data_IF_702552698941
#
_entry.id   IF_702552698941
#
_cell.length_a   1.000
_cell.length_b   1.000
_cell.length_c   1.000
_cell.angle_alpha   90.00
_cell.angle_beta   90.00
_cell.angle_gamma   90.00
#
_symmetry.space_group_name_H-M   'P 1'
#
loop_
_entity.id
_entity.type
_entity.pdbx_description
1 polymer ?
#
# COMPACT_ATOMS: atom_id res chain seq x y z
N UNK A 1 -6.02 -24.73 -32.02
CA UNK A 1 -6.12 -23.30 -32.35
C UNK A 1 -4.98 -23.07 -32.45
N UNK A 2 -4.59 -21.41 -32.63
CA UNK A 2 -3.51 -20.72 -34.41
C UNK A 2 -2.30 -20.39 -32.87
N UNK A 3 -1.24 -20.79 -32.64
CA UNK A 3 -0.01 -20.33 -32.20
C UNK A 3 -0.01 -18.93 -32.70
N UNK A 4 -0.06 -18.03 -32.15
CA UNK A 4 -0.32 -16.60 -32.89
C UNK A 4 1.01 -15.82 -32.42
N UNK A 5 1.85 -16.30 -33.53
CA UNK A 5 3.58 -15.53 -33.85
C UNK A 5 3.19 -14.27 -33.78
N UNK A 6 4.08 -13.66 -32.81
CA UNK A 6 4.35 -12.02 -32.77
C UNK A 6 6.00 -12.14 -32.57
N UNK A 7 6.62 -12.76 -33.20
CA UNK A 7 8.53 -12.48 -33.39
C UNK A 7 8.62 -11.83 -34.23
N UNK A 8 8.49 -9.94 -33.62
CA UNK A 8 9.03 -8.68 -34.57
C UNK A 8 8.26 -8.04 -33.42
N UNK A 9 9.04 -7.07 -33.05
CA UNK A 9 8.57 -5.90 -32.15
C UNK A 9 9.04 -4.79 -32.14
N UNK A 10 8.59 -4.01 -32.78
CA UNK A 10 9.81 -2.41 -32.68
C UNK A 10 9.02 -1.17 -32.67
N UNK A 11 8.95 -0.68 -31.01
CA UNK A 11 8.72 0.44 -30.82
C UNK A 11 9.43 1.51 -30.47
N UNK A 12 9.31 2.77 -30.22
CA UNK A 12 10.10 3.87 -29.58
C UNK A 12 9.14 4.45 -28.72
N UNK A 13 9.51 4.60 -27.50
CA UNK A 13 8.97 4.92 -26.05
C UNK A 13 9.61 5.89 -25.30
N UNK A 14 8.85 6.78 -24.61
CA UNK A 14 9.38 7.53 -24.04
C UNK A 14 9.99 7.45 -22.92
N UNK A 15 11.30 7.07 -21.84
CA UNK A 15 12.09 6.69 -21.27
C UNK A 15 11.35 7.04 -19.41
N UNK A 16 10.96 7.93 -19.50
CA UNK A 16 9.93 8.19 -17.94
C UNK A 16 9.19 7.73 -17.62
N UNK A 17 7.99 7.70 -18.98
CA UNK A 17 6.34 6.85 -18.40
C UNK A 17 7.08 4.90 -18.32
N UNK A 18 7.75 5.15 -19.28
CA UNK A 18 7.81 3.28 -19.31
C UNK A 18 8.65 2.76 -18.20
N UNK A 19 9.70 3.79 -17.15
CA UNK A 19 10.44 3.30 -16.27
C UNK A 19 9.57 3.35 -15.28
N UNK A 20 8.72 4.37 -15.22
CA UNK A 20 7.62 4.46 -14.31
C UNK A 20 6.64 2.92 -13.99
N UNK A 21 6.26 2.78 -15.11
CA UNK A 21 5.33 1.75 -15.02
C UNK A 21 6.17 0.09 -15.17
N UNK A 22 7.14 0.16 -15.54
CA UNK A 22 7.78 -0.96 -15.50
C UNK A 22 8.38 -0.77 -13.37
N UNK A 23 8.81 0.35 -13.13
CA UNK A 23 9.42 0.20 -11.76
C UNK A 23 7.81 -0.15 -10.87
N UNK A 24 7.01 0.29 -11.30
CA UNK A 24 5.35 -0.25 -10.50
C UNK A 24 5.33 -1.93 -10.42
N UNK A 25 5.73 -2.37 -11.59
CA UNK A 25 5.40 -3.69 -11.84
C UNK A 25 6.25 -4.41 -10.80
N UNK A 26 7.76 -3.99 -10.93
CA UNK A 26 8.41 -4.44 -9.83
C UNK A 26 8.69 -4.60 -8.30
N UNK A 27 8.15 -3.18 -8.14
CA UNK A 27 7.55 -3.51 -6.71
C UNK A 27 6.33 -4.13 -6.26
N UNK A 28 5.70 -4.41 -6.88
CA UNK A 28 4.66 -5.25 -6.91
C UNK A 28 4.80 -6.72 -6.71
N UNK A 29 5.47 -7.19 -7.97
CA UNK A 29 5.63 -8.28 -8.24
C UNK A 29 6.79 -9.21 -7.53
N UNK A 30 7.02 -10.35 -7.79
CA UNK A 30 8.47 -11.18 -7.01
C UNK A 30 9.44 -11.15 -7.75
N UNK A 31 10.59 -10.85 -7.05
CA UNK A 31 11.37 -10.47 -7.81
C UNK A 31 12.50 -11.42 -9.15
N UNK A 32 11.88 -12.67 -9.06
CA UNK A 32 12.06 -13.51 -10.17
C UNK A 32 11.05 -13.28 -11.41
N UNK A 33 10.25 -12.22 -11.60
CA UNK A 33 8.48 -12.02 -12.18
C UNK A 33 9.31 -11.57 -13.70
N UNK A 34 8.14 -11.81 -14.56
CA UNK A 34 8.57 -11.65 -15.58
C UNK A 34 7.76 -9.91 -16.68
N UNK A 35 7.88 -9.97 -17.01
CA UNK A 35 7.31 -8.75 -17.72
C UNK A 35 6.91 -9.56 -19.28
N UNK A 36 5.22 -9.10 -19.49
CA UNK A 36 4.94 -9.17 -20.87
C UNK A 36 5.23 -7.64 -21.14
N UNK A 37 5.59 -7.32 -22.62
CA UNK A 37 5.71 -6.37 -23.46
C UNK A 37 5.11 -6.85 -24.09
N UNK A 38 3.56 -5.86 -24.80
CA UNK A 38 2.37 -6.45 -25.77
C UNK A 38 2.96 -4.77 -26.26
N UNK A 39 3.14 -4.59 -27.52
CA UNK A 39 3.34 -3.13 -28.33
C UNK A 39 2.24 -3.66 -29.58
N UNK A 40 1.43 -2.70 -30.06
CA UNK A 40 0.22 -2.32 -30.84
C UNK A 40 0.04 -1.04 -31.00
N UNK A 41 -1.12 -0.80 -32.49
CA UNK A 41 -1.38 0.65 -32.71
C UNK A 41 -1.76 1.83 -31.45
N UNK A 42 -2.55 1.14 -30.23
CA UNK A 42 -2.65 1.78 -29.06
C UNK A 42 -1.59 2.13 -27.83
N UNK A 43 -0.16 1.57 -28.45
CA UNK A 43 1.00 1.61 -27.71
C UNK A 43 1.45 0.74 -26.36
N UNK A 44 2.05 0.37 -25.44
CA UNK A 44 2.75 -0.57 -24.93
C UNK A 44 1.83 -0.85 -23.97
N UNK A 45 2.01 -2.01 -23.46
CA UNK A 45 0.79 -2.63 -22.46
C UNK A 45 1.98 -3.42 -21.95
N UNK A 46 2.24 -3.19 -20.70
CA UNK A 46 3.14 -4.03 -20.03
C UNK A 46 2.35 -4.49 -17.92
N UNK A 47 2.53 -6.04 -18.56
CA UNK A 47 2.09 -7.00 -17.55
C UNK A 47 2.67 -7.83 -16.98
N UNK A 48 2.67 -8.37 -15.95
CA UNK A 48 3.20 -9.68 -15.40
C UNK A 48 2.46 -9.93 -13.57
N UNK A 49 2.50 -10.76 -13.83
CA UNK A 49 2.18 -11.85 -12.15
C UNK A 49 1.99 -13.04 -12.67
N UNK A 50 1.26 -13.70 -11.19
CA UNK A 50 0.99 -14.70 -10.91
C UNK A 50 -1.03 -15.01 -10.47
N UNK A 51 -1.36 -15.99 -10.04
CA UNK A 51 -2.65 -16.27 -9.50
C UNK A 51 -2.85 -14.99 -8.11
N UNK A 52 -1.57 -15.11 -7.27
CA UNK A 52 -1.34 -14.47 -6.18
C UNK A 52 -1.67 -12.88 -6.78
N UNK A 53 -1.25 -12.35 -7.75
CA UNK A 53 -0.95 -11.09 -8.08
C UNK A 53 -0.29 -10.67 -9.15
N UNK A 54 -1.30 -9.88 -9.91
CA UNK A 54 -1.70 -9.86 -11.53
C UNK A 54 -1.25 -7.87 -11.46
N UNK A 55 -0.27 -7.42 -12.87
CA UNK A 55 -0.17 -5.85 -13.10
C UNK A 55 -0.30 -5.86 -14.71
N UNK A 56 -1.26 -4.76 -14.25
CA UNK A 56 -1.59 -4.28 -16.48
C UNK A 56 -1.18 -2.53 -15.92
N UNK A 57 -0.43 -2.59 -16.92
CA UNK A 57 -0.19 -0.58 -16.99
C UNK A 57 0.42 -0.57 -18.36
N UNK A 58 -0.15 0.85 -18.74
CA UNK A 58 0.22 1.15 -20.23
C UNK A 58 1.04 2.47 -20.45
N UNK A 59 2.26 2.12 -21.62
CA UNK A 59 3.01 3.74 -21.76
C UNK A 59 2.79 3.93 -22.90
N UNK A 60 2.63 4.95 -23.30
CA UNK A 60 2.96 5.78 -24.51
C UNK A 60 4.01 5.40 -25.21
N UNK A 61 3.45 4.52 -26.53
CA UNK A 61 4.64 4.61 -27.77
C UNK A 61 4.23 4.60 -28.94
N UNK A 62 5.30 4.54 -29.48
CA UNK A 62 4.97 4.68 -31.38
C UNK A 62 5.64 3.78 -31.91
N UNK A 63 4.32 2.74 -31.89
CA UNK A 63 4.86 0.97 -32.64
C UNK A 63 5.02 1.11 -34.25
N UNK A 64 6.36 0.92 -34.42
CA UNK A 64 5.96 0.26 -35.61
C UNK A 64 6.63 -0.94 -36.20
N UNK A 65 6.57 -1.89 -35.22
CA UNK A 65 5.61 -3.00 -35.28
C UNK A 65 5.07 -3.83 -34.46
N UNK A 66 3.58 -4.41 -34.38
CA UNK A 66 3.09 -5.33 -32.70
C UNK A 66 3.59 -6.09 -33.01
N UNK A 67 4.04 -6.40 -31.50
CA UNK A 67 4.82 -7.95 -30.99
C UNK A 67 4.56 -7.80 -29.49
N UNK A 68 4.78 -8.78 -29.47
CA UNK A 68 5.09 -9.82 -27.92
C UNK A 68 5.95 -10.10 -27.58
N UNK A 69 6.29 -9.64 -26.43
CA UNK A 69 7.38 -10.43 -25.63
C UNK A 69 7.25 -10.75 -24.07
N UNK A 70 8.68 -11.64 -23.98
CA UNK A 70 8.48 -11.81 -22.42
C UNK A 70 9.87 -10.83 -21.74
N UNK A 71 10.06 -10.57 -21.00
CA UNK A 71 11.40 -9.99 -20.40
C UNK A 71 11.64 -10.52 -18.79
N UNK A 72 12.68 -10.41 -18.79
CA UNK A 72 13.62 -10.38 -16.61
C UNK A 72 12.73 -9.24 -16.65
N UNK A 73 12.11 -9.12 -15.65
CA UNK A 73 11.61 -7.59 -14.66
C UNK A 73 12.78 -6.63 -14.31
N UNK A 74 13.27 -7.40 -13.45
CA UNK A 74 14.54 -6.75 -12.57
C UNK A 74 15.45 -6.15 -13.94
N UNK A 75 16.26 -7.06 -14.68
CA UNK A 75 17.01 -6.37 -15.31
C UNK A 75 16.53 -5.46 -16.11
N UNK A 76 15.09 -5.65 -16.84
CA UNK A 76 14.68 -4.28 -17.63
C UNK A 76 14.31 -3.10 -17.42
N UNK A 77 14.02 -3.08 -15.81
CA UNK A 77 13.42 -1.86 -15.40
C UNK A 77 15.06 -1.05 -14.68
N UNK A 78 15.85 -2.42 -14.25
CA UNK A 78 17.45 -1.76 -14.04
C UNK A 78 18.40 -0.84 -15.38
N UNK A 79 17.80 -1.84 -16.43
CA UNK A 79 18.50 -1.09 -17.68
C UNK A 79 17.59 0.39 -18.07
N UNK A 80 16.39 0.27 -17.81
CA UNK A 80 15.63 2.23 -18.20
C UNK A 80 15.73 2.59 -17.15
N UNK A 81 16.48 2.39 -16.02
CA UNK A 81 16.43 3.46 -15.04
C UNK A 81 18.15 3.54 -15.19
N UNK A 82 18.75 3.11 -15.74
CA UNK A 82 20.36 4.10 -16.09
C UNK A 82 19.94 4.74 -17.25
N UNK A 83 18.96 4.64 -18.42
CA UNK A 83 19.02 5.55 -19.11
C UNK A 83 18.84 7.05 -19.10
N UNK A 84 19.71 7.82 -19.46
CA UNK A 84 19.21 9.66 -19.23
C UNK A 84 19.40 9.91 -20.64
N UNK A 85 18.30 9.43 -21.28
CA UNK A 85 17.88 9.78 -22.70
C UNK A 85 16.03 10.16 -22.39
N UNK A 86 15.36 10.72 -23.54
CA UNK A 86 14.11 11.13 -23.26
C UNK A 86 13.75 9.81 -23.84
N UNK A 87 13.89 9.54 -24.41
CA UNK A 87 13.13 8.15 -25.92
C UNK A 87 14.44 6.80 -26.14
N UNK A 88 13.66 6.01 -26.05
CA UNK A 88 14.53 4.92 -26.52
C UNK A 88 13.95 3.80 -27.16
N UNK A 89 14.25 2.92 -28.14
CA UNK A 89 13.41 1.99 -29.30
C UNK A 89 13.96 0.88 -28.30
N UNK A 90 13.35 0.01 -28.77
CA UNK A 90 12.70 -1.70 -28.05
C UNK A 90 12.85 -2.24 -29.70
N UNK A 91 13.45 -3.12 -30.24
CA UNK A 91 13.71 -3.76 -30.83
C UNK A 91 13.61 -5.28 -30.77
N UNK A 92 12.63 -6.41 -31.03
CA UNK A 92 13.30 -8.04 -31.28
C UNK A 92 14.62 -8.04 -32.29
N UNK A 93 15.64 -8.66 -31.84
CA UNK A 93 16.34 -9.15 -32.66
C UNK A 93 16.52 -10.57 -32.44
N UNK A 94 16.58 -11.55 -32.91
CA UNK A 94 16.57 -12.79 -33.03
C UNK A 94 15.90 -13.19 -31.53
N UNK A 95 16.79 -13.50 -30.38
CA UNK A 95 16.32 -14.10 -29.30
C UNK A 95 16.21 -12.94 -28.35
N UNK A 96 16.36 -12.23 -28.48
CA UNK A 96 16.60 -10.61 -27.77
C UNK A 96 16.31 -9.74 -27.95
N UNK A 97 15.51 -8.70 -26.56
CA UNK A 97 15.02 -7.60 -27.15
C UNK A 97 15.89 -6.47 -26.94
N UNK A 98 16.36 -5.58 -27.32
CA UNK A 98 17.43 -4.63 -27.72
C UNK A 98 16.68 -3.33 -27.61
N UNK A 99 17.43 -2.80 -26.66
CA UNK A 99 16.94 -1.47 -26.24
C UNK A 99 18.21 -0.45 -26.60
N UNK A 100 17.08 -0.14 -27.61
CA UNK A 100 18.61 0.85 -28.32
C UNK A 100 18.65 2.77 -28.05
N UNK A 101 19.23 3.20 -27.61
CA UNK A 101 19.54 4.81 -27.17
C UNK A 101 20.30 5.12 -28.60
N UNK A 102 20.69 6.40 -28.75
CA UNK A 102 21.70 7.03 -29.85
C UNK A 102 23.08 6.83 -29.26
N UNK A 103 24.11 6.39 -27.99
CA UNK A 103 24.77 6.48 -27.59
C UNK A 103 25.07 4.93 -27.01
N UNK A 104 24.04 4.10 -26.54
CA UNK A 104 24.25 2.47 -26.23
C UNK A 104 23.33 1.95 -26.49
N UNK A 105 23.66 0.53 -27.02
CA UNK A 105 23.08 -0.37 -26.93
C UNK A 105 22.74 -1.37 -26.01
N UNK A 106 21.70 -2.22 -25.12
CA UNK A 106 21.26 -3.05 -24.42
C UNK A 106 20.69 -4.50 -25.08
N UNK A 107 20.70 -5.07 -24.61
CA UNK A 107 20.47 -7.07 -25.03
C UNK A 107 19.91 -7.30 -23.97
N UNK A 108 18.45 -7.78 -23.64
CA UNK A 108 18.01 -8.68 -23.11
C UNK A 108 17.90 -10.14 -23.83
N UNK A 109 17.83 -11.16 -22.96
CA UNK A 109 17.12 -12.36 -23.35
C UNK A 109 15.62 -12.72 -23.44
N UNK A 110 15.12 -13.00 -24.19
CA UNK A 110 13.63 -13.16 -24.26
C UNK A 110 13.57 -14.74 -23.36
N UNK A 111 12.25 -14.89 -23.09
CA UNK A 111 11.86 -15.88 -21.86
C UNK A 111 10.54 -16.62 -22.53
N UNK A 112 10.61 -18.05 -22.63
CA UNK A 112 9.53 -18.39 -23.10
C UNK A 112 7.96 -18.09 -22.41
N UNK A 113 7.03 -18.12 -23.53
CA UNK A 113 5.39 -18.03 -23.38
C UNK A 113 4.74 -18.30 -21.92
N UNK A 114 5.08 -18.69 -21.36
CA UNK A 114 4.11 -19.31 -20.05
C UNK A 114 4.03 -18.35 -18.71
N UNK A 115 3.32 -17.38 -19.34
CA UNK A 115 2.51 -16.01 -18.16
C UNK A 115 1.01 -16.77 -18.30
N UNK A 116 0.74 -16.44 -17.19
CA UNK A 116 -0.57 -16.14 -17.12
C UNK A 116 -1.54 -15.42 -17.39
N UNK A 117 -2.67 -15.76 -18.02
CA UNK A 117 -3.58 -14.58 -19.13
C UNK A 117 -4.50 -13.90 -17.92
N UNK A 118 -4.34 -12.53 -17.86
CA UNK A 118 -5.29 -12.08 -16.72
C UNK A 118 -6.95 -12.36 -17.66
N UNK A 119 -7.58 -12.63 -17.12
CA UNK A 119 -9.03 -12.64 -16.94
C UNK A 119 -9.67 -11.39 -17.53
N UNK A 120 -9.04 -10.63 -16.81
CA UNK A 120 -9.94 -8.95 -16.67
C UNK A 120 -10.14 -8.99 -15.30
N UNK A 121 -10.95 -7.40 -15.05
CA UNK A 121 -10.95 -7.52 -13.46
C UNK A 121 -12.53 -8.12 -13.20
N UNK A 122 -12.79 -8.40 -12.19
CA UNK A 122 -14.17 -8.89 -11.49
C UNK A 122 -15.26 -7.20 -11.89
N UNK A 123 -16.35 -7.55 -11.62
CA UNK A 123 -17.60 -6.15 -11.34
C UNK A 123 -17.01 -5.26 -10.28
N UNK A 124 -17.08 -4.13 -11.34
CA UNK A 124 -16.65 -2.86 -10.51
C UNK A 124 -17.90 -2.51 -9.20
N UNK A 125 -17.26 -2.36 -8.23
CA UNK A 125 -18.31 -2.17 -7.15
C UNK A 125 -18.49 -0.77 -6.93
N UNK A 126 -17.25 0.40 -6.89
CA UNK A 126 -17.75 1.69 -6.90
C UNK A 126 -16.05 2.08 -7.19
N UNK A 127 -16.68 3.71 -7.44
CA UNK A 127 -15.20 4.61 -7.04
C UNK A 127 -14.44 4.87 -5.95
N UNK A 128 -13.33 5.24 -5.73
CA UNK A 128 -12.79 6.63 -4.49
C UNK A 128 -11.38 6.82 -4.83
N UNK A 129 -11.08 7.91 -4.73
CA UNK A 129 -10.16 9.30 -4.72
C UNK A 129 -8.76 8.41 -4.33
N UNK A 130 -8.10 8.56 -4.88
CA UNK A 130 -6.15 7.70 -4.98
C UNK A 130 -5.71 8.45 -3.81
N UNK A 131 -5.50 9.68 -3.42
CA UNK A 131 -5.07 9.98 -2.42
C UNK A 131 -5.43 9.73 -1.16
N UNK A 132 -6.99 9.50 -1.14
CA UNK A 132 -7.73 9.42 0.18
C UNK A 132 -7.86 7.95 0.76
N UNK A 133 -7.52 7.29 -0.27
CA UNK A 133 -7.60 5.57 -0.24
C UNK A 133 -6.11 5.53 0.07
N UNK A 134 -5.55 6.33 -0.23
CA UNK A 134 -3.65 5.30 -0.23
C UNK A 134 -3.45 6.65 0.97
N UNK A 135 -4.25 6.96 1.63
CA UNK A 135 -3.93 7.75 3.19
C UNK A 135 -4.36 6.97 4.25
N UNK A 136 -6.14 6.69 3.72
CA UNK A 136 -6.49 5.21 4.80
C UNK A 136 -5.64 3.88 4.75
N UNK A 137 -5.27 3.29 3.43
CA UNK A 137 -4.58 2.13 3.45
C UNK A 137 -3.09 2.29 4.28
N UNK A 138 -2.71 3.51 4.34
CA UNK A 138 -1.09 3.72 4.46
C UNK A 138 -1.09 3.65 6.74
N UNK A 139 -2.41 4.29 6.90
CA UNK A 139 -2.86 3.93 8.10
C UNK A 139 -3.36 2.72 8.87
N UNK A 140 -4.04 1.60 8.18
CA UNK A 140 -4.87 0.88 8.36
C UNK A 140 -3.39 -0.64 7.99
N UNK A 141 -3.03 -0.33 7.11
CA UNK A 141 -2.39 -1.52 6.60
C UNK A 141 -0.83 -1.30 7.64
N UNK A 142 -0.56 -0.20 8.12
CA UNK A 142 0.66 -0.31 9.21
C UNK A 142 0.18 -1.10 10.74
N UNK A 143 -0.79 -1.25 10.72
CA UNK A 143 -1.35 -2.65 11.59
C UNK A 143 -1.21 -4.23 11.53
N UNK A 144 -1.21 -4.15 10.21
CA UNK A 144 -1.23 -5.70 9.54
C UNK A 144 0.22 -6.36 10.40
N UNK A 145 -0.07 -7.49 10.59
CA UNK A 145 1.33 -8.36 10.87
C UNK A 145 2.14 -8.79 9.76
N UNK A 146 3.88 -9.04 9.40
CA UNK A 146 4.18 -9.02 8.50
C UNK A 146 4.15 -10.28 8.26
N UNK A 147 4.71 -10.87 9.00
CA UNK A 147 5.10 -12.22 9.44
C UNK A 147 4.01 -13.18 10.13
N UNK A 148 3.26 -13.30 10.40
CA UNK A 148 2.31 -14.03 11.29
C UNK A 148 1.80 -15.20 10.53
N UNK A 149 1.87 -16.28 11.20
CA UNK A 149 1.01 -17.90 10.69
C UNK A 149 -0.67 -17.38 10.34
N UNK A 150 -1.30 -16.42 10.82
CA UNK A 150 -2.44 -16.31 11.03
C UNK A 150 -3.08 -15.40 9.69
N UNK A 151 -3.37 -15.78 8.64
CA UNK A 151 -3.78 -14.89 7.27
C UNK A 151 -4.84 -13.33 8.00
N UNK A 152 -5.57 -13.36 9.01
CA UNK A 152 -6.55 -12.78 9.21
C UNK A 152 -5.02 -11.37 10.06
N UNK A 153 -4.66 -11.68 10.61
CA UNK A 153 -3.42 -10.47 10.72
C UNK A 153 -2.83 -9.93 9.60
N UNK A 154 -2.45 -10.70 8.72
CA UNK A 154 -1.78 -10.22 7.19
C UNK A 154 -2.28 -9.66 6.58
N UNK A 155 -3.51 -9.18 6.40
CA UNK A 155 -4.47 -8.57 5.37
C UNK A 155 -5.21 -7.38 6.08
N UNK A 156 -5.86 -7.05 5.57
CA UNK A 156 -6.63 -5.97 5.19
C UNK A 156 -8.22 -5.84 4.83
N UNK A 157 -8.91 -5.91 5.92
CA UNK A 157 -10.33 -6.17 5.78
C UNK A 157 -11.16 -4.86 4.92
N UNK A 158 -11.46 -5.44 3.88
CA UNK A 158 -12.05 -4.55 2.43
C UNK A 158 -13.76 -4.47 2.82
N UNK A 159 -14.56 -3.60 3.28
CA UNK A 159 -15.53 -3.65 3.29
C UNK A 159 -16.38 -2.76 2.49
N UNK A 160 -17.25 -2.92 1.97
CA UNK A 160 -18.04 -2.12 0.71
C UNK A 160 -19.52 -1.84 1.08
N UNK A 161 -20.17 -1.37 1.82
CA UNK A 161 -21.85 -0.94 1.81
C UNK A 161 -22.36 -0.02 1.77
N UNK A 162 -23.38 0.14 1.05
CA UNK A 162 -24.11 1.45 0.68
C UNK A 162 -23.47 2.36 0.37
N UNK A 163 -22.97 3.68 0.91
CA UNK A 163 -22.16 4.36 0.74
C UNK A 163 -20.74 4.74 1.95
N UNK A 164 -20.36 3.49 2.17
CA UNK A 164 -19.01 3.35 3.14
C UNK A 164 -18.21 2.37 2.46
N UNK A 165 -16.92 2.54 2.45
CA UNK A 165 -16.06 1.49 2.48
C UNK A 165 -15.11 1.70 3.86
N UNK A 166 -14.89 0.51 4.53
CA UNK A 166 -14.25 0.38 5.91
C UNK A 166 -13.53 -0.64 5.36
N UNK A 167 -12.20 -0.21 6.12
CA UNK A 167 -10.89 -0.84 5.72
C UNK A 167 -10.65 -0.69 7.34
N UNK A 168 -9.99 -2.34 7.96
CA UNK A 168 -9.71 -2.75 9.07
C UNK A 168 -8.43 -3.78 8.73
N UNK A 169 -7.73 -3.44 9.70
CA UNK A 169 -6.50 -4.78 10.00
C UNK A 169 -6.18 -4.43 11.18
N UNK A 170 -5.60 -5.67 12.09
CA UNK A 170 -5.37 -6.11 13.23
C UNK A 170 -4.27 -6.45 13.11
N UNK A 171 -3.65 -6.89 14.74
CA UNK A 171 -2.34 -7.52 14.94
C UNK A 171 -2.88 -8.52 16.22
N UNK A 172 -2.24 -8.99 17.06
CA UNK A 172 -2.25 -9.67 18.38
C UNK A 172 -2.74 -8.45 19.27
N UNK A 173 -2.32 -7.20 19.26
CA UNK A 173 -2.21 -6.78 20.40
C UNK A 173 -3.11 -5.19 19.52
N UNK A 174 -3.48 -4.59 18.69
CA UNK A 174 -4.40 -3.75 17.90
C UNK A 174 -4.75 -4.06 17.21
N UNK A 175 -5.86 -2.94 16.64
CA UNK A 175 -6.81 -2.84 15.40
C UNK A 175 -6.97 -1.18 14.95
N UNK A 176 -7.02 -1.21 13.74
CA UNK A 176 -6.75 0.21 13.00
C UNK A 176 -8.19 0.13 12.33
N UNK A 177 -8.70 1.18 12.44
CA UNK A 177 -10.77 0.98 11.62
C UNK A 177 -10.42 2.55 10.76
N UNK A 178 -10.40 2.71 9.22
CA UNK A 178 -10.99 3.49 8.82
C UNK A 178 -12.21 3.78 7.87
N UNK A 179 -12.69 4.84 8.01
CA UNK A 179 -13.96 4.61 6.94
C UNK A 179 -14.01 5.95 6.19
N UNK A 180 -14.32 5.75 4.84
CA UNK A 180 -14.34 6.30 3.78
C UNK A 180 -15.95 6.30 3.12
N UNK A 181 -16.00 7.76 2.52
CA UNK A 181 -17.26 7.79 0.89
C UNK A 181 -16.87 6.86 0.07
N UNK A 182 -17.68 6.31 -0.20
CA UNK A 182 -18.18 5.48 -1.52
C UNK A 182 -19.19 6.25 -2.22
N UNK A 183 -18.87 6.10 -3.85
CA UNK A 183 -20.15 6.21 -4.27
C UNK A 183 -21.19 4.91 -4.16
N UNK A 184 -22.62 5.46 -4.29
CA UNK A 184 -23.27 4.34 -3.51
C UNK A 184 -23.03 2.76 -4.34
N UNK A 185 -23.02 1.58 -3.95
CA UNK A 185 -22.37 0.03 -4.06
C UNK A 185 -24.06 -0.26 -3.83
N UNK A 186 -23.83 -1.37 -4.68
CA UNK A 186 -25.38 -2.31 -4.93
C UNK A 186 -25.31 -3.36 -4.29
N UNK A 187 -24.12 -3.93 -4.35
CA UNK A 187 -23.80 -5.73 -3.50
C UNK A 187 -22.66 -5.10 -2.96
N UNK A 188 -22.96 -5.54 -1.48
CA UNK A 188 -21.97 -5.38 -0.21
C UNK A 188 -20.88 -5.87 -0.61
N UNK A 189 -19.60 -6.06 -0.51
CA UNK A 189 -18.17 -7.11 0.10
C UNK A 189 -17.81 -7.03 0.85
N UNK A 190 -16.48 -7.91 1.67
CA UNK A 190 -16.62 -8.18 2.35
C UNK A 190 -15.16 -9.26 2.12
N UNK A 191 -14.13 -8.45 2.03
CA UNK A 191 -12.51 -9.49 1.28
C UNK A 191 -11.70 -9.39 2.23
N UNK A 192 -10.57 -10.00 2.69
CA UNK A 192 -9.27 -9.83 3.03
C UNK A 192 -8.55 -9.46 2.28
N UNK A 193 -7.73 -8.95 2.34
CA UNK A 193 -6.62 -8.06 1.21
C UNK A 193 -5.15 -8.21 1.50
N UNK A 194 -4.52 -8.91 0.87
CA UNK A 194 -2.89 -8.54 1.80
C UNK A 194 -2.64 -7.15 1.73
N UNK A 195 -1.90 -7.22 3.09
CA UNK A 195 -1.74 -5.53 3.39
C UNK A 195 -0.63 -5.05 2.78
N UNK A 196 0.35 -6.17 2.06
CA UNK A 196 1.59 -5.34 1.63
C UNK A 196 0.93 -5.02 -0.05
N UNK A 197 0.48 -5.54 -0.76
CA UNK A 197 -0.20 -5.70 -1.91
C UNK A 197 -0.59 -4.05 -1.96
N UNK A 198 -2.03 -4.23 -0.84
CA UNK A 198 -2.81 -3.20 -1.28
C UNK A 198 -2.29 -1.78 -0.86
N UNK A 199 -1.19 -1.81 -0.25
CA UNK A 199 -0.22 -0.76 0.44
C UNK A 199 0.29 -0.18 -0.64
N UNK A 200 0.97 -1.70 -1.74
CA UNK A 200 1.98 -1.16 -2.69
C UNK A 200 0.95 -0.30 -4.15
N UNK A 201 0.14 -1.23 -3.89
CA UNK A 201 -1.38 -0.75 -5.36
C UNK A 201 -1.56 0.39 -5.46
N UNK A 202 -1.93 1.00 -3.90
CA UNK A 202 -2.32 2.40 -3.88
C UNK A 202 -1.50 3.53 -3.92
N UNK A 203 -0.06 3.14 -3.88
CA UNK A 203 0.97 4.40 -4.21
C UNK A 203 1.05 4.08 -5.68
N UNK A 204 0.57 3.33 -6.44
CA UNK A 204 0.78 3.70 -8.14
C UNK A 204 -0.80 3.99 -8.74
N UNK A 205 -2.18 3.89 -7.54
CA UNK A 205 -2.92 4.59 -8.15
C UNK A 205 -3.08 5.66 -8.49
N UNK A 206 -4.05 6.29 -9.52
CA UNK A 206 -3.65 7.83 -10.08
C UNK A 206 -5.60 8.70 -9.90
N UNK A 207 -5.39 9.70 -9.48
CA UNK A 207 -6.88 10.29 -9.84
C UNK A 207 -8.02 9.04 -9.57
N UNK A 208 -9.22 9.42 -10.04
CA UNK A 208 -10.21 8.18 -9.40
C UNK A 208 -10.02 6.77 -9.43
N UNK A 209 -10.04 5.88 -8.72
CA UNK A 209 -9.75 4.76 -8.58
C UNK A 209 -10.84 3.50 -8.78
N UNK A 210 -11.13 2.45 -10.01
CA UNK A 210 -12.06 1.44 -9.76
C UNK A 210 -11.64 0.47 -8.65
N UNK A 211 -12.87 0.11 -7.82
CA UNK A 211 -12.69 -0.65 -6.69
C UNK A 211 -13.53 -1.55 -7.30
N UNK A 212 -12.93 -3.26 -7.47
CA UNK A 212 -13.47 -4.32 -7.79
C UNK A 212 -13.29 -5.30 -7.12
N UNK A 213 -14.54 -6.32 -7.05
CA UNK A 213 -13.88 -7.82 -6.04
C UNK A 213 -15.21 -8.67 -6.25
N UNK A 214 -14.51 -9.95 -6.37
CA UNK A 214 -14.97 -11.02 -6.01
C UNK A 214 -14.88 -11.94 -5.03
N UNK A 215 -15.44 -13.21 -4.63
CA UNK A 215 -14.80 -13.99 -3.38
C UNK A 215 -13.56 -14.79 -3.27
N UNK A 216 -12.46 -14.34 -4.79
CA UNK A 216 -11.06 -15.09 -4.93
C UNK A 216 -10.25 -14.01 -5.51
N UNK A 217 -10.63 -12.51 -6.02
CA UNK A 217 -9.89 -11.25 -5.90
C UNK A 217 -10.03 -10.04 -5.97
N UNK A 218 -8.96 -9.06 -5.07
CA UNK A 218 -9.67 -7.94 -5.23
C UNK A 218 -8.47 -6.86 -6.15
N UNK A 219 -9.28 -5.81 -7.07
CA UNK A 219 -8.63 -4.93 -7.90
C UNK A 219 -8.76 -3.62 -7.63
N UNK A 220 -7.75 -3.07 -8.03
CA UNK A 220 -7.80 -1.81 -8.01
C UNK A 220 -7.43 -1.07 -9.75
N UNK A 221 -7.86 -0.43 -10.03
CA UNK A 221 -8.21 -0.16 -11.20
C UNK A 221 -8.52 1.67 -11.39
N UNK A 222 -7.14 1.73 -12.40
CA UNK A 222 -7.63 3.25 -13.19
C UNK A 222 -6.80 3.66 -14.57
N UNK A 223 -7.19 5.06 -14.89
CA UNK A 223 -6.13 5.13 -15.91
C UNK A 223 -4.77 4.54 -16.24
N UNK A 224 -4.82 3.95 -17.35
CA UNK A 224 -3.70 3.40 -17.64
C UNK A 224 -3.19 2.39 -16.88
N UNK A 225 -3.25 2.07 -15.82
CA UNK A 225 -3.17 0.51 -14.61
C UNK A 225 -4.70 -0.31 -13.91
N UNK A 226 -3.76 -1.48 -13.96
CA UNK A 226 -4.88 -2.36 -13.02
C UNK A 226 -3.74 -3.08 -12.63
N UNK A 227 -4.09 -3.58 -10.92
CA UNK A 227 -3.62 -4.32 -9.83
C UNK A 227 -4.71 -5.41 -9.44
N UNK A 228 -4.31 -6.55 -9.69
CA UNK A 228 -5.49 -7.21 -8.66
C UNK A 228 -4.55 -8.30 -7.91
N UNK A 229 -5.38 -8.70 -6.94
CA UNK A 229 -4.42 -9.27 -5.67
C UNK A 229 -5.56 -10.97 -5.68
N UNK A 230 -5.19 -11.39 -5.36
CA UNK A 230 -5.93 -12.82 -4.55
C UNK A 230 -6.61 -12.38 -3.27
N UNK A 231 -7.67 -12.71 -2.71
CA UNK A 231 -8.15 -12.66 -1.56
C UNK A 231 -7.20 -13.32 -0.96
N UNK A 232 -7.44 -13.52 0.44
CA UNK A 232 -6.86 -14.43 1.85
C UNK A 232 -8.29 -15.05 2.22
N UNK A 233 -7.95 -16.66 2.04
CA UNK A 233 -9.40 -17.46 2.61
C UNK A 233 -9.62 -17.48 4.64
N UNK A 234 -8.86 -16.47 4.82
CA UNK A 234 -9.75 -16.02 6.10
C UNK A 234 -10.85 -15.00 6.81
N UNK A 235 -11.08 -15.46 7.83
CA UNK A 235 -12.38 -14.70 8.55
C UNK A 235 -11.48 -13.52 8.96
N UNK A 236 -12.16 -12.38 9.79
CA UNK A 236 -12.02 -11.22 10.25
C UNK A 236 -12.22 -11.31 11.89
N UNK A 237 -11.76 -10.41 12.62
CA UNK A 237 -11.87 -9.90 13.62
C UNK A 237 -13.56 -9.44 13.80
N UNK A 238 -14.43 -9.31 14.53
CA UNK A 238 -15.26 -8.50 14.88
C UNK A 238 -15.25 -7.00 15.52
N UNK A 239 -15.43 -5.92 15.10
CA UNK A 239 -14.92 -4.92 16.12
C UNK A 239 -15.87 -5.00 17.09
N UNK A 240 -17.02 -5.43 17.23
CA UNK A 240 -17.78 -5.25 18.05
C UNK A 240 -17.33 -5.68 19.51
N UNK A 241 -16.20 -6.63 19.64
CA UNK A 241 -15.55 -7.92 20.34
C UNK A 241 -14.44 -6.85 20.91
N UNK A 242 -13.96 -5.63 20.58
CA UNK A 242 -13.31 -4.75 21.43
C UNK A 242 -13.90 -3.93 22.35
N UNK A 243 -13.77 -4.03 23.33
CA UNK A 243 -14.46 -2.77 24.21
C UNK A 243 -13.99 -1.66 24.55
N UNK A 244 -14.47 -0.79 23.57
CA UNK A 244 -14.10 0.73 23.55
C UNK A 244 -15.21 2.08 24.54
N UNK A 245 -16.02 1.20 24.89
CA UNK A 245 -16.94 2.34 25.52
C UNK A 245 -17.14 3.04 27.17
N UNK A 246 -16.11 2.40 27.89
CA UNK A 246 -15.61 2.90 28.86
C UNK A 246 -14.35 3.37 28.59
N UNK A 247 -13.99 5.08 29.05
CA UNK A 247 -12.98 5.61 28.84
C UNK A 247 -12.98 6.23 30.02
N UNK A 248 -12.35 6.10 31.28
CA UNK A 248 -11.65 6.66 32.54
C UNK A 248 -11.04 8.00 32.49
N UNK A 249 -10.20 8.11 31.34
CA UNK A 249 -9.57 9.45 31.09
C UNK A 249 -9.46 9.78 30.00
N UNK A 250 -9.59 10.72 29.15
CA UNK A 250 -9.30 11.48 27.57
C UNK A 250 -8.51 12.57 28.03
N UNK A 251 -7.22 12.52 26.72
CA UNK A 251 -6.60 13.54 26.52
C UNK A 251 -6.32 13.82 25.48
N UNK A 252 -6.18 15.42 25.09
CA UNK A 252 -6.79 15.87 23.86
C UNK A 252 -4.33 15.89 23.73
N UNK A 253 -3.96 16.23 22.63
CA UNK A 253 -2.43 16.42 22.05
C UNK A 253 -2.24 16.44 21.00
N UNK A 254 -1.42 17.19 20.63
CA UNK A 254 -0.75 17.43 19.21
C UNK A 254 -0.17 16.04 18.83
N UNK A 255 -0.46 15.79 17.57
CA UNK A 255 -0.08 14.10 17.04
C UNK A 255 1.14 14.49 16.91
N UNK A 256 2.14 15.37 15.95
CA UNK A 256 3.05 15.58 15.63
C UNK A 256 4.43 15.23 16.98
N UNK A 257 3.93 16.10 18.31
CA UNK A 257 4.63 16.74 19.17
C UNK A 257 4.56 15.14 20.05
N UNK A 258 3.52 14.60 20.33
CA UNK A 258 3.14 13.40 20.57
C UNK A 258 4.48 12.09 19.94
N UNK A 259 4.48 12.17 19.01
CA UNK A 259 4.88 11.28 17.79
C UNK A 259 6.64 11.47 18.22
N UNK A 260 6.64 12.82 18.10
CA UNK A 260 8.41 12.83 18.09
C UNK A 260 9.36 12.90 19.68
N UNK A 261 8.23 13.28 20.19
CA UNK A 261 8.65 12.74 22.10
C UNK A 261 8.76 11.07 22.24
N UNK A 262 7.80 10.56 21.68
CA UNK A 262 7.96 8.81 21.57
C UNK A 262 9.49 8.32 20.57
N UNK A 263 9.48 8.99 19.36
CA UNK A 263 10.56 8.66 18.90
C UNK A 263 11.97 9.05 19.89
N UNK A 264 12.26 10.51 20.28
CA UNK A 264 13.22 10.35 21.66
C UNK A 264 13.19 9.90 22.50
N UNK A 265 12.22 9.04 23.18
CA UNK A 265 12.34 8.21 24.43
C UNK A 265 12.71 6.83 23.77
N UNK A 266 11.99 6.18 22.95
CA UNK A 266 12.11 5.01 22.52
C UNK A 266 13.49 4.73 22.15
N UNK A 267 14.77 5.47 21.94
CA UNK A 267 15.97 5.11 21.87
C UNK A 267 16.36 4.51 23.15
N UNK A 268 15.40 5.02 24.06
CA UNK A 268 16.39 4.48 25.54
C UNK A 268 15.41 3.04 26.26
N UNK A 269 14.37 2.87 25.11
CA UNK A 269 13.76 1.14 25.74
C UNK A 269 14.27 -0.03 24.88
N UNK A 270 15.40 -0.52 25.37
CA UNK A 270 15.96 -1.28 25.03
C UNK A 270 14.53 -2.60 25.05
N UNK A 271 14.96 -3.81 24.27
CA UNK A 271 14.56 -5.09 23.60
C UNK A 271 12.90 -4.68 24.04
N UNK A 272 12.11 -4.47 24.88
CA UNK A 272 10.56 -4.81 25.29
C UNK A 272 9.84 -3.45 24.41
N UNK A 273 10.52 -2.29 24.02
CA UNK A 273 9.57 -1.02 23.44
C UNK A 273 8.32 -0.67 24.18
N UNK A 274 8.70 -0.83 25.41
CA UNK A 274 7.55 -0.69 26.35
C UNK A 274 7.28 0.94 26.86
N UNK A 275 7.05 1.82 26.44
CA UNK A 275 7.04 3.34 27.03
C UNK A 275 5.32 3.57 28.13
N UNK A 276 5.97 3.80 29.18
CA UNK A 276 4.70 4.44 30.28
C UNK A 276 4.48 5.98 29.79
N UNK A 277 3.22 5.91 30.04
CA UNK A 277 2.63 7.08 29.90
C UNK A 277 1.89 7.49 31.55
N UNK A 278 2.05 8.94 32.13
CA UNK A 278 1.74 9.28 33.06
C UNK A 278 1.01 10.37 33.08
N UNK A 279 -0.27 10.47 33.01
CA UNK A 279 -1.47 11.68 32.62
C UNK A 279 -1.57 12.29 34.15
N UNK A 280 -1.07 13.73 33.95
CA UNK A 280 -1.20 14.52 35.41
C UNK A 280 -2.22 15.27 34.96
N UNK A 281 -2.07 16.60 35.96
CA UNK A 281 -3.31 17.73 36.15
C UNK A 281 -3.05 18.56 34.73
N UNK A 282 -1.95 18.68 33.98
CA UNK A 282 -1.08 19.71 32.86
C UNK A 282 -0.26 19.49 31.96
N UNK A 283 -0.09 17.87 32.44
CA UNK A 283 1.20 17.14 32.18
C UNK A 283 1.20 15.40 31.40
N UNK A 284 1.72 15.29 30.44
CA UNK A 284 2.39 14.02 29.78
C UNK A 284 3.45 13.57 30.15
N UNK A 285 3.47 12.93 31.32
CA UNK A 285 4.83 12.22 31.60
C UNK A 285 5.18 11.34 30.84
N UNK A 286 6.78 10.73 30.18
CA UNK A 286 7.04 9.73 30.06
C UNK A 286 8.60 8.90 30.34
N UNK A 287 8.41 7.85 30.41
CA UNK A 287 9.45 6.85 31.12
C UNK A 287 9.18 5.38 30.14
N UNK A 288 10.77 5.02 29.87
CA UNK A 288 11.16 3.84 29.77
C UNK A 288 12.06 3.27 30.94
N UNK A 289 11.50 2.44 31.28
CA UNK A 289 12.12 1.98 33.06
C UNK A 289 12.92 0.50 32.79
N UNK A 290 14.02 0.93 32.89
CA UNK A 290 14.96 -0.04 33.57
C UNK A 290 14.58 -0.60 35.23
N UNK A 291 13.56 -1.82 35.21
CA UNK A 291 13.73 -1.66 36.73
C UNK A 291 14.57 -3.43 36.74
N UNK A 292 15.89 -3.18 36.98
CA UNK A 292 16.69 -4.19 37.79
C UNK A 292 16.12 -3.92 39.14
N UNK A 293 15.22 -4.99 39.65
CA UNK A 293 15.19 -5.12 40.99
C UNK A 293 15.78 -6.15 41.40
N UNK A 294 17.13 -6.17 41.92
CA UNK A 294 17.58 -7.34 42.73
C UNK A 294 18.89 -6.20 43.99
N UNK A 295 17.83 -5.87 44.92
CA UNK A 295 18.82 -5.69 46.05
C UNK A 295 19.74 -4.11 46.33
N UNK A 296 19.01 -3.21 47.31
CA UNK A 296 20.04 -2.56 48.17
C UNK A 296 18.78 -1.12 48.41
N UNK A 297 18.52 -0.93 49.76
CA UNK A 297 17.93 0.38 50.40
C UNK A 297 18.45 1.26 49.98
N UNK A 298 18.15 2.01 49.16
CA UNK A 298 18.71 3.55 48.24
C UNK A 298 17.87 4.43 47.89
N UNK A 299 16.96 5.35 48.14
CA UNK A 299 16.41 6.06 47.46
C UNK A 299 16.07 6.02 45.97
N UNK A 300 15.43 5.99 45.26
CA UNK A 300 15.36 5.33 43.98
C UNK A 300 14.95 6.90 43.02
N UNK A 301 15.98 7.58 43.01
CA UNK A 301 16.65 8.85 41.75
C UNK A 301 16.48 7.97 40.29
N UNK A 302 15.56 7.29 39.46
CA UNK A 302 15.15 6.62 38.63
C UNK A 302 15.71 8.29 37.59
N UNK A 303 16.76 8.43 36.71
CA UNK A 303 17.05 9.57 35.45
C UNK A 303 16.10 9.62 35.07
N UNK A 304 15.35 11.28 35.60
CA UNK A 304 14.01 12.01 35.42
C UNK A 304 14.33 12.70 34.46
N UNK A 305 14.08 12.68 33.16
CA UNK A 305 14.26 13.58 31.57
C UNK A 305 13.12 14.78 32.33
N UNK A 306 12.96 15.90 32.65
CA UNK A 306 12.10 16.29 32.95
C UNK A 306 12.02 17.40 31.99
N UNK A 307 10.89 17.58 31.24
CA UNK A 307 10.51 18.84 30.10
C UNK A 307 10.32 19.86 30.85
N UNK A 308 10.13 20.66 29.86
CA UNK A 308 9.64 22.44 30.11
C UNK A 308 7.85 21.98 30.10
N UNK A 309 7.26 22.60 31.24
CA UNK A 309 5.85 22.77 30.70
C UNK A 309 5.43 23.26 29.50
N UNK A 310 4.00 22.52 28.72
CA UNK A 310 3.55 22.79 27.29
C UNK A 310 2.85 24.38 28.51
N UNK A 311 3.24 24.88 28.58
CA UNK A 311 2.16 26.39 28.78
C UNK A 311 1.83 26.65 27.71
N UNK A 312 0.86 27.48 27.09
CA UNK A 312 0.03 27.43 26.30
C UNK A 312 -0.66 26.14 25.04
N UNK A 313 -1.57 25.65 25.44
CA UNK A 313 -2.98 25.36 24.56
C UNK A 313 -4.16 26.65 25.08
N UNK A 314 -4.35 27.41 23.67
CA UNK A 314 -5.90 27.87 23.99
C UNK A 314 -7.09 27.21 24.38
N UNK A 315 -7.19 27.42 25.83
CA UNK A 315 -8.56 27.33 25.82
C UNK A 315 -9.69 26.59 25.07
N UNK A 316 -10.29 25.40 24.97
CA UNK A 316 -11.36 25.61 24.00
C UNK A 316 -12.70 26.69 24.51
N UNK A 317 -13.53 26.72 23.95
CA UNK A 317 -14.86 28.00 24.57
C UNK A 317 -15.64 26.82 24.86
N UNK A 318 -16.05 26.85 25.97
CA UNK A 318 -17.45 26.57 27.65
C UNK A 318 -18.57 25.53 26.75
N UNK A 319 -18.43 24.47 26.63
CA UNK A 319 -19.71 23.69 25.66
C UNK A 319 -21.02 24.82 26.44
N UNK A 320 -21.60 25.05 25.54
CA UNK A 320 -23.38 25.70 26.07
C UNK A 320 -24.09 24.93 26.53
N UNK A 321 -24.43 25.05 27.81
CA UNK A 321 -25.56 24.11 28.36
C UNK A 321 -26.79 23.65 27.25
N UNK A 322 -27.76 22.70 27.47
CA UNK A 322 -28.65 22.47 26.40
C UNK A 322 -29.84 23.35 27.71
N UNK A 323 -30.45 24.08 27.26
CA UNK A 323 -31.80 25.04 27.31
C UNK A 323 -32.81 24.14 27.84
N UNK A 324 -33.67 24.58 28.41
CA UNK A 324 -34.24 23.47 28.88
C UNK A 324 -35.81 23.36 27.49
N UNK A 325 -36.17 21.99 27.56
CA UNK A 325 -37.26 21.73 26.95
C UNK A 325 -38.55 22.02 27.78
N UNK A 326 -39.02 23.08 27.02
CA UNK A 326 -40.50 23.54 26.80
C UNK A 326 -41.77 22.27 26.48
N UNK A 327 -42.46 22.30 27.17
CA UNK A 327 -43.70 21.10 27.01
C UNK A 327 -44.33 21.40 25.34
#
# INVERSE_FOLDING_TARGET
>A
MAVASLAGMDLTSLVRPLAAVTNAAVRLLARQARLRLRASASGLVVSGGDHELAVRFTSPATTHTDGEVLVPAAPFAETLRMLDVDQTRLVVEGSRLVIRTEGARFALPLQDRDLHQDTGPPPKLSEVDSAVLASAVRTVAGTAARDDPLLLFTGVRVQSAGEELRLAAADRYRMAVARLPLHAVRDPTDVLVPAASLTEATRHGRGTLGLHADAGRFVLSWAGGVVTTAVLDAGFLSEDSIPSNTVDTEVELNAGDLAAAVRRVGVYSADRRILTLEVGDAHLRRASARQDTRGGGGNPEGKRLRWPELTHLPRPPPAGRPGPVHQ
#
